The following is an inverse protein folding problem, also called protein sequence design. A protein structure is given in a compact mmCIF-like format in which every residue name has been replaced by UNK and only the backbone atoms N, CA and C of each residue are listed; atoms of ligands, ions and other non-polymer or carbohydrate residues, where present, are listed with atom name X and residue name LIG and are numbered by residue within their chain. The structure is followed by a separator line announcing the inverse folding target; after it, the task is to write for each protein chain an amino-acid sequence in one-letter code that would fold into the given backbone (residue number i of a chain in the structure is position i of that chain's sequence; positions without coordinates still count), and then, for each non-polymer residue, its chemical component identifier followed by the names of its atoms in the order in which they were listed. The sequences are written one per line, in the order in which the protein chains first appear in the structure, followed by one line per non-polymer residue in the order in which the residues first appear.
data_IF_698474135686
#
_entry.id   IF_698474135686
#
_cell.length_a   1.000
_cell.length_b   1.000
_cell.length_c   1.000
_cell.angle_alpha   90.00
_cell.angle_beta   90.00
_cell.angle_gamma   90.00
#
_symmetry.space_group_name_H-M   'P 1'
#
loop_
_entity.id
_entity.type
_entity.pdbx_description
1 polymer ?
#
# COMPACT_ATOMS: atom_id res chain seq x y z
N UNK A 1 57.97 -35.07 46.51
CA UNK A 1 56.38 -34.81 46.40
C UNK A 1 55.35 -33.89 45.71
N UNK A 2 55.10 -33.64 43.74
CA UNK A 2 55.15 -32.59 43.30
C UNK A 2 53.29 -32.32 43.81
N UNK A 3 52.76 -31.06 44.24
CA UNK A 3 51.39 -30.81 44.34
C UNK A 3 50.77 -30.64 42.68
N UNK A 4 49.84 -31.11 42.76
CA UNK A 4 48.79 -30.72 41.93
C UNK A 4 48.12 -29.59 42.40
N UNK A 5 48.12 -28.99 40.71
CA UNK A 5 47.37 -27.48 41.16
C UNK A 5 46.15 -27.90 40.27
N UNK A 6 45.07 -27.99 40.97
CA UNK A 6 43.81 -28.36 39.92
C UNK A 6 43.72 -26.39 39.42
N UNK A 7 43.90 -26.18 38.30
CA UNK A 7 43.27 -24.63 37.71
C UNK A 7 41.94 -25.43 37.45
N UNK A 8 40.91 -24.35 38.23
CA UNK A 8 39.65 -24.59 37.74
C UNK A 8 39.41 -23.37 36.76
N UNK A 9 39.36 -23.75 35.11
CA UNK A 9 38.64 -22.95 34.74
C UNK A 9 37.26 -22.72 34.52
N UNK A 10 36.87 -21.24 34.75
CA UNK A 10 35.35 -21.23 34.79
C UNK A 10 35.31 -20.78 33.78
N UNK A 11 34.62 -21.73 33.13
CA UNK A 11 33.86 -21.54 31.70
C UNK A 11 32.51 -20.42 32.19
N UNK A 12 33.17 -19.07 31.93
CA UNK A 12 31.34 -17.93 32.15
C UNK A 12 30.87 -17.87 30.52
N UNK A 13 29.86 -18.84 30.34
CA UNK A 13 29.11 -19.21 29.44
C UNK A 13 28.43 -17.88 29.17
N UNK A 14 28.59 -16.96 28.83
CA UNK A 14 27.89 -15.69 28.09
C UNK A 14 26.71 -16.02 27.44
N UNK A 15 25.69 -16.14 28.20
CA UNK A 15 24.14 -16.28 27.06
C UNK A 15 23.84 -14.73 26.30
N UNK A 16 24.09 -14.27 25.02
CA UNK A 16 23.90 -12.96 24.15
C UNK A 16 22.55 -13.30 24.34
N UNK A 17 21.66 -13.16 24.75
CA UNK A 17 20.03 -13.09 24.81
C UNK A 17 19.71 -11.87 23.39
N UNK A 18 19.78 -12.51 22.29
CA UNK A 18 19.71 -11.86 21.06
C UNK A 18 17.95 -11.76 21.37
N UNK A 19 17.63 -10.40 21.96
CA UNK A 19 16.32 -9.70 21.45
C UNK A 19 16.46 -9.49 20.00
N UNK A 20 16.01 -10.48 19.41
CA UNK A 20 14.97 -10.14 18.06
C UNK A 20 13.69 -9.33 18.53
N UNK A 21 13.92 -8.14 18.22
CA UNK A 21 13.39 -7.16 17.88
C UNK A 21 12.36 -7.26 16.59
N UNK A 22 11.57 -8.02 16.56
CA UNK A 22 10.31 -8.50 15.78
C UNK A 22 10.02 -7.46 14.88
N UNK A 23 10.20 -5.92 14.57
CA UNK A 23 9.39 -5.05 13.84
C UNK A 23 7.81 -5.65 13.61
N UNK A 24 7.11 -5.61 13.91
CA UNK A 24 5.87 -5.28 13.23
C UNK A 24 5.66 -5.07 11.93
N UNK A 25 5.68 -5.30 11.28
CA UNK A 25 5.64 -4.92 9.75
C UNK A 25 4.27 -4.67 9.80
N UNK A 26 4.22 -3.72 8.95
CA UNK A 26 3.01 -3.18 8.82
C UNK A 26 1.98 -3.98 7.63
N UNK A 27 1.05 -4.27 8.05
CA UNK A 27 0.13 -5.04 7.01
C UNK A 27 -0.05 -4.51 5.52
N UNK A 28 0.15 -5.09 4.66
CA UNK A 28 0.30 -4.59 2.60
C UNK A 28 -1.14 -5.91 2.56
N UNK A 29 -1.95 -4.93 2.02
CA UNK A 29 -2.96 -4.80 1.50
C UNK A 29 -3.07 -4.42 -0.63
N UNK A 30 -3.37 -5.56 -0.69
CA UNK A 30 -3.02 -5.29 -2.88
C UNK A 30 -4.72 -5.86 -3.42
N UNK A 31 -5.21 -4.83 -3.83
CA UNK A 31 -6.78 -4.32 -4.48
C UNK A 31 -6.17 -4.49 -6.21
N UNK A 32 -6.89 -5.53 -6.55
CA UNK A 32 -6.64 -5.48 -7.97
C UNK A 32 -8.17 -5.28 -8.93
N UNK A 33 -8.15 -3.69 -9.76
CA UNK A 33 -8.96 -3.28 -10.00
C UNK A 33 -9.21 -2.78 -11.42
N UNK A 34 -10.12 -3.42 -12.16
CA UNK A 34 -10.28 -3.67 -13.41
C UNK A 34 -11.49 -2.23 -13.88
N UNK A 35 -10.87 -1.22 -15.16
CA UNK A 35 -11.67 -0.35 -15.19
C UNK A 35 -12.48 -1.17 -16.58
N UNK A 36 -13.18 -1.15 -16.98
CA UNK A 36 -14.12 -1.20 -17.93
C UNK A 36 -15.51 -0.25 -18.13
N UNK A 37 -15.18 0.25 -19.63
CA UNK A 37 -16.10 1.36 -20.10
C UNK A 37 -16.61 2.74 -19.19
N UNK A 38 -14.81 2.60 -18.37
CA UNK A 38 -15.10 3.90 -17.43
C UNK A 38 -15.47 3.59 -15.82
N UNK A 39 -15.77 2.46 -15.77
CA UNK A 39 -16.47 2.01 -14.64
C UNK A 39 -15.50 0.56 -14.02
N UNK A 40 -15.68 0.62 -12.48
CA UNK A 40 -15.21 -0.22 -11.46
C UNK A 40 -16.24 -1.43 -11.70
N UNK A 41 -16.05 -2.32 -11.05
CA UNK A 41 -17.59 -3.36 -10.64
C UNK A 41 -17.70 -2.87 -9.43
N UNK A 42 -19.28 -3.20 -9.28
CA UNK A 42 -19.78 -2.61 -8.02
C UNK A 42 -19.22 -3.10 -6.76
N UNK A 43 -18.87 -4.51 -7.04
CA UNK A 43 -18.49 -4.74 -5.53
C UNK A 43 -17.02 -4.37 -5.29
N UNK A 44 -16.08 -3.77 -5.94
CA UNK A 44 -14.96 -3.44 -6.12
C UNK A 44 -14.93 -1.95 -5.72
N UNK A 45 -16.04 -1.05 -5.96
CA UNK A 45 -16.11 0.53 -6.03
C UNK A 45 -15.45 0.83 -4.54
N UNK A 46 -15.41 0.18 -3.20
CA UNK A 46 -15.32 0.25 -1.82
C UNK A 46 -14.60 -0.92 -1.32
N UNK A 47 -13.14 0.30 -1.01
CA UNK A 47 -11.94 -0.36 -0.37
C UNK A 47 -11.92 0.22 1.57
N UNK A 48 -12.06 -0.62 2.56
CA UNK A 48 -11.63 -0.32 4.03
C UNK A 48 -10.83 -1.12 4.30
N UNK A 49 -10.03 0.10 4.72
CA UNK A 49 -8.10 -0.04 4.91
C UNK A 49 -8.16 0.21 6.86
N UNK A 50 -7.14 0.20 7.85
CA UNK A 50 -7.11 0.53 8.72
C UNK A 50 -6.16 2.05 8.59
N UNK A 51 -5.77 2.60 9.30
CA UNK A 51 -4.91 4.16 9.40
C UNK A 51 -3.49 3.50 9.68
N UNK A 52 -2.42 3.71 8.98
CA UNK A 52 -0.89 3.00 8.43
C UNK A 52 -0.82 1.88 8.06
N UNK A 53 -2.32 1.13 7.53
CA UNK A 53 -2.23 0.04 6.52
C UNK A 53 -0.70 0.58 5.43
N UNK A 54 -0.27 -0.08 4.69
CA UNK A 54 0.02 0.12 3.37
C UNK A 54 -0.94 -0.45 2.12
N UNK A 55 -1.03 0.28 1.57
CA UNK A 55 -2.34 -0.74 0.15
C UNK A 55 -1.52 -0.50 -1.06
N UNK A 56 -1.80 -1.41 -1.84
CA UNK A 56 -1.50 -1.30 -3.21
C UNK A 56 -2.78 -1.13 -3.97
N UNK A 57 -2.86 -0.78 -5.00
CA UNK A 57 -4.02 -0.75 -6.00
C UNK A 57 -3.07 -1.23 -7.52
N UNK A 58 -3.63 -2.29 -8.37
CA UNK A 58 -3.26 -2.94 -9.39
C UNK A 58 -4.25 -2.28 -10.11
N UNK A 59 -3.84 -1.17 -11.26
CA UNK A 59 -5.02 -0.89 -12.05
C UNK A 59 -4.52 -1.52 -13.10
N UNK A 60 -5.73 -2.12 -13.94
CA UNK A 60 -6.18 -2.51 -15.55
C UNK A 60 -7.28 -1.65 -15.83
N UNK A 61 -7.19 -1.23 -17.54
CA UNK A 61 -8.02 -0.97 -18.01
C UNK A 61 -8.63 -1.05 -19.75
N UNK A 62 -9.55 -1.18 -20.38
CA UNK A 62 -10.01 -1.32 -21.15
C UNK A 62 -9.37 0.26 -22.06
N UNK A 63 -9.16 0.95 -22.11
CA UNK A 63 -8.53 2.48 -22.33
C UNK A 63 -7.52 3.17 -21.73
N UNK A 64 -7.01 4.05 -22.24
CA UNK A 64 -5.87 5.38 -21.97
C UNK A 64 -6.87 5.94 -20.61
N UNK A 65 -6.37 6.55 -19.49
CA UNK A 65 -6.90 7.20 -19.12
C UNK A 65 -5.59 7.76 -17.71
N UNK A 66 -6.06 8.76 -17.40
CA UNK A 66 -5.19 9.41 -16.07
C UNK A 66 -6.06 9.09 -14.79
N UNK A 67 -5.58 8.74 -13.74
CA UNK A 67 -6.78 8.54 -12.56
C UNK A 67 -5.75 9.20 -11.67
N UNK A 68 -6.26 10.26 -10.47
CA UNK A 68 -6.25 10.68 -9.14
C UNK A 68 -6.82 10.17 -8.03
N UNK A 69 -6.06 10.09 -6.98
CA UNK A 69 -6.21 9.49 -6.08
C UNK A 69 -6.32 10.86 -4.84
N UNK A 70 -7.62 11.49 -4.97
CA UNK A 70 -7.68 12.70 -3.96
C UNK A 70 -6.92 12.28 -2.58
N UNK A 71 -6.71 13.40 -2.28
CA UNK A 71 -5.95 13.55 -0.49
C UNK A 71 -5.15 12.79 -0.19
N UNK A 72 -4.11 11.75 -1.06
CA UNK A 72 -2.86 11.67 -1.29
C UNK A 72 -2.01 12.28 -2.16
N UNK A 73 -2.73 12.86 -3.06
CA UNK A 73 -2.31 13.03 -4.15
C UNK A 73 -1.49 12.45 -5.46
N UNK A 74 -1.76 11.59 -5.04
CA UNK A 74 -1.10 10.42 -6.22
C UNK A 74 -1.76 10.15 -7.26
N UNK A 75 -1.16 10.72 -8.75
CA UNK A 75 -1.72 10.85 -10.03
C UNK A 75 -0.85 9.27 -10.89
N UNK A 76 -2.17 9.03 -11.46
CA UNK A 76 -1.31 7.52 -12.80
C UNK A 76 -1.68 7.91 -13.68
N UNK A 77 -1.28 7.56 -14.60
CA UNK A 77 -1.55 6.73 -16.01
C UNK A 77 -1.61 5.25 -16.06
N UNK A 78 -2.45 5.41 -16.58
CA UNK A 78 -2.95 3.14 -16.64
C UNK A 78 -3.45 3.55 -18.41
N UNK A 79 -3.14 2.15 -18.88
CA UNK A 79 -3.16 1.66 -20.17
C UNK A 79 -3.48 0.20 -20.71
N UNK A 80 -4.41 0.12 -21.61
CA UNK A 80 -4.72 -1.45 -22.09
C UNK A 80 -3.33 -2.06 -21.97
N UNK A 81 -3.45 -3.38 -21.71
CA UNK A 81 -2.80 -4.68 -21.90
C UNK A 81 -1.53 -4.28 -20.70
N UNK A 82 -1.31 -3.49 -20.00
CA UNK A 82 -0.42 -3.21 -18.71
C UNK A 82 -1.56 -3.22 -17.15
N UNK A 83 -0.48 -3.41 -16.50
CA UNK A 83 -0.91 -3.42 -14.89
C UNK A 83 -0.05 -2.10 -13.94
N UNK A 84 -0.75 -1.58 -13.96
CA UNK A 84 -0.33 -0.23 -13.34
C UNK A 84 -0.47 -0.19 -11.43
N UNK A 85 0.22 -0.01 -10.76
CA UNK A 85 0.56 0.10 -9.16
C UNK A 85 0.83 1.37 -8.86
N UNK A 86 -0.55 1.76 -7.92
CA UNK A 86 -0.52 2.59 -7.34
C UNK A 86 -0.18 1.93 -5.78
N UNK A 87 0.57 3.07 -5.11
CA UNK A 87 0.93 2.31 -3.75
C UNK A 87 0.96 4.14 -3.05
N UNK A 88 0.18 3.54 -1.55
CA UNK A 88 0.67 4.42 -0.81
C UNK A 88 0.26 3.88 0.97
N UNK A 89 0.77 4.88 2.20
CA UNK A 89 0.69 4.88 3.55
C UNK A 89 -0.88 5.32 3.70
N UNK A 90 -2.38 4.61 4.09
CA UNK A 90 -2.59 5.00 4.69
C UNK A 90 -2.74 5.99 5.85
N UNK A 91 -2.03 7.13 5.82
CA UNK A 91 -1.75 7.84 7.34
C UNK A 91 -3.02 8.52 7.49
N UNK A 92 -3.76 9.02 6.71
CA UNK A 92 -4.90 9.44 7.16
C UNK A 92 -6.14 9.39 7.03
N UNK A 93 -7.18 9.46 8.80
CA UNK A 93 -8.76 8.55 8.31
C UNK A 93 -9.18 9.49 7.67
N UNK A 94 -10.05 9.05 6.98
CA UNK A 94 -11.64 9.87 6.53
C UNK A 94 -11.77 8.93 5.21
N UNK A 95 -12.47 9.48 4.06
CA UNK A 95 -13.27 8.83 2.86
C UNK A 95 -11.86 9.80 1.50
N UNK A 96 -11.75 8.80 1.05
CA UNK A 96 -10.70 9.53 -0.10
C UNK A 96 -11.50 8.50 -1.89
N UNK A 97 -11.27 9.30 -2.87
CA UNK A 97 -11.65 8.75 -4.13
C UNK A 97 -10.66 8.64 -4.99
N UNK A 98 -11.20 7.38 -6.39
CA UNK A 98 -9.97 7.55 -6.94
C UNK A 98 -11.10 8.42 -8.50
N UNK A 99 -10.76 9.24 -9.12
CA UNK A 99 -11.04 9.40 -10.21
C UNK A 99 -10.88 9.68 -11.62
N UNK A 100 -11.12 9.43 -12.31
CA UNK A 100 -10.63 9.72 -14.09
C UNK A 100 -10.65 10.92 -14.12
N UNK A 101 -9.18 11.54 -14.74
CA UNK A 101 -9.15 12.49 -15.02
C UNK A 101 -9.04 12.55 -16.85
N UNK A 102 -9.72 13.63 -17.73
CA UNK A 102 -9.55 13.53 -19.10
C UNK A 102 -8.87 15.33 -19.49
N UNK A 103 -8.21 15.34 -20.32
CA UNK A 103 -7.70 16.51 -20.76
C UNK A 103 -9.59 17.16 -21.80
N UNK A 104 -9.80 18.74 -20.69
CA UNK A 104 -10.89 19.59 -21.55
C UNK A 104 -10.05 19.80 -22.98
N UNK A 105 -10.80 19.72 -23.82
CA UNK A 105 -10.87 20.75 -25.11
C UNK A 105 -10.00 21.68 -25.10
N UNK A 106 -10.68 22.87 -24.28
CA UNK A 106 -10.46 24.22 -23.52
C UNK A 106 -9.38 24.39 -22.60
N UNK A 107 -8.34 23.74 -22.29
CA UNK A 107 -6.92 23.92 -21.45
C UNK A 107 -7.56 23.47 -19.72
N UNK A 108 -8.31 22.79 -19.45
CA UNK A 108 -8.55 22.47 -18.37
C UNK A 108 -8.91 20.76 -17.96
N UNK A 109 -8.82 20.67 -16.46
CA UNK A 109 -9.10 19.18 -16.55
C UNK A 109 -10.89 18.35 -16.18
N UNK A 110 -11.46 17.90 -16.47
CA UNK A 110 -12.67 16.94 -16.39
C UNK A 110 -12.77 16.26 -15.54
N UNK A 111 -13.20 16.10 -14.38
CA UNK A 111 -13.38 14.55 -13.20
C UNK A 111 -14.36 13.90 -13.75
N UNK A 112 -13.80 12.59 -14.40
CA UNK A 112 -14.98 11.49 -14.73
C UNK A 112 -15.71 11.19 -12.99
N UNK A 113 -16.77 10.24 -12.92
CA UNK A 113 -17.32 9.53 -11.92
C UNK A 113 -16.30 9.07 -10.97
N UNK A 114 -16.54 8.66 -9.87
CA UNK A 114 -15.80 8.16 -8.85
C UNK A 114 -15.59 6.69 -9.71
N UNK A 115 -14.59 6.55 -9.39
CA UNK A 115 -13.91 4.69 -9.53
C UNK A 115 -14.05 3.92 -8.50
N UNK A 116 -13.30 4.29 -7.28
CA UNK A 116 -12.96 3.45 -5.63
C UNK A 116 -13.00 4.55 -4.68
N UNK A 117 -14.32 4.44 -4.13
CA UNK A 117 -13.71 5.07 -3.03
C UNK A 117 -12.91 4.56 -1.56
N UNK A 118 -12.11 4.85 -0.55
CA UNK A 118 -11.01 4.32 -0.04
C UNK A 118 -12.09 5.15 1.43
N UNK A 119 -11.65 4.28 2.14
CA UNK A 119 -12.31 4.41 3.31
C UNK A 119 -11.11 4.24 4.53
N UNK A 120 -10.79 5.12 5.66
CA UNK A 120 -9.52 4.99 6.35
C UNK A 120 -10.06 4.87 7.63
N UNK A 121 -10.02 3.95 8.49
CA UNK A 121 -10.63 4.01 9.85
C UNK A 121 -9.30 4.28 10.79
N UNK A 122 -9.80 4.54 11.88
CA UNK A 122 -8.57 4.32 13.13
C UNK A 122 -8.30 3.46 13.51
#
# INVERSE_FOLDING_TARGET
MPRMWCSRFSLALCLIAFLELAGASAAEFTFALRVENGHVPENMRLIRVKQNDAVRLEWSTDRPMTIHLHGYDIEKQIAPGAVTEMRFTAHATGRFTVEPHFPKSSGGHEHGDVLVTIEVYP
#
